data_IF_923371023071
#
_entry.id   IF_923371023071
#
_cell.length_a   1.000
_cell.length_b   1.000
_cell.length_c   1.000
_cell.angle_alpha   90.00
_cell.angle_beta   90.00
_cell.angle_gamma   90.00
#
_symmetry.space_group_name_H-M   'P 1'
#
loop_
_entity.id
_entity.type
_entity.pdbx_description
1 polymer ?
#
# COMPACT_ATOMS: atom_id res chain seq x y z
N UNK A 1 10.24 -22.36 -16.34
CA UNK A 1 9.05 -21.70 -16.72
C UNK A 1 8.62 -21.20 -15.75
N UNK A 2 7.55 -20.12 -15.10
CA UNK A 2 7.24 -19.62 -14.22
C UNK A 2 6.46 -20.76 -13.63
N UNK A 3 5.74 -21.34 -13.86
CA UNK A 3 5.02 -22.93 -13.44
C UNK A 3 6.08 -23.37 -12.80
N UNK A 4 7.34 -23.97 -12.90
CA UNK A 4 8.56 -24.41 -11.99
C UNK A 4 8.82 -23.54 -10.94
N UNK A 5 8.44 -22.39 -10.56
CA UNK A 5 9.03 -21.46 -9.55
C UNK A 5 7.96 -22.28 -8.40
N UNK A 6 8.51 -22.22 -7.13
CA UNK A 6 7.86 -22.72 -5.89
C UNK A 6 6.15 -21.69 -5.91
N UNK A 7 5.23 -22.09 -5.37
CA UNK A 7 3.74 -21.62 -4.82
C UNK A 7 4.48 -20.34 -4.20
N UNK A 8 3.36 -19.31 -4.52
CA UNK A 8 3.03 -18.13 -4.06
C UNK A 8 2.43 -18.33 -2.17
N UNK A 9 3.20 -17.79 -1.47
CA UNK A 9 2.36 -17.56 -0.18
C UNK A 9 1.19 -17.27 -0.23
N UNK A 10 0.43 -17.62 0.51
CA UNK A 10 -1.29 -17.02 0.73
C UNK A 10 -1.04 -16.08 1.49
N UNK A 11 -1.76 -15.29 0.81
CA UNK A 11 -1.91 -13.49 1.99
C UNK A 11 -2.64 -14.00 3.43
N UNK A 12 -1.75 -13.44 4.53
CA UNK A 12 -2.99 -13.56 5.83
C UNK A 12 -3.82 -12.30 5.49
N UNK A 13 -5.50 -12.78 5.22
CA UNK A 13 -6.45 -11.91 4.96
C UNK A 13 -6.68 -11.35 6.29
N UNK A 14 -6.59 -11.95 7.25
CA UNK A 14 -7.22 -11.24 9.10
C UNK A 14 -6.17 -10.37 9.39
N UNK A 15 -4.95 -10.47 8.91
CA UNK A 15 -3.81 -9.29 9.21
C UNK A 15 -3.83 -8.15 8.19
N UNK A 16 -4.42 -8.22 7.01
CA UNK A 16 -4.94 -7.45 5.80
C UNK A 16 -6.28 -6.45 6.59
N UNK A 17 -6.99 -7.11 6.94
CA UNK A 17 -8.36 -6.75 7.12
C UNK A 17 -8.09 -6.05 8.13
N UNK A 18 -7.63 -6.59 9.31
CA UNK A 18 -7.01 -5.71 10.81
C UNK A 18 -6.17 -4.45 10.53
N UNK A 19 -5.06 -4.48 9.67
CA UNK A 19 -4.70 -3.07 9.67
C UNK A 19 -5.41 -2.63 8.30
N UNK A 20 -5.86 -2.63 7.65
CA UNK A 20 -6.96 -1.47 6.64
C UNK A 20 -7.98 -1.25 7.52
N UNK A 21 -8.71 -1.72 8.34
CA UNK A 21 -9.69 -1.44 8.95
C UNK A 21 -9.82 -0.23 10.72
N UNK A 22 -8.25 -0.46 10.65
CA UNK A 22 -7.36 0.57 11.78
C UNK A 22 -7.38 1.43 11.23
N UNK A 23 -6.54 1.37 9.94
CA UNK A 23 -6.26 2.75 9.37
C UNK A 23 -7.60 3.34 9.00
N UNK A 24 -8.52 2.72 8.59
CA UNK A 24 -9.72 3.17 8.09
C UNK A 24 -10.50 4.15 9.61
N UNK A 25 -10.40 3.16 10.66
CA UNK A 25 -11.10 3.87 11.83
C UNK A 25 -10.25 5.17 11.83
N UNK A 26 -8.92 4.96 12.44
CA UNK A 26 -8.21 6.00 12.78
C UNK A 26 -8.57 7.49 11.68
N UNK A 27 -7.96 7.50 10.40
CA UNK A 27 -8.74 8.28 9.80
C UNK A 27 -10.36 9.27 9.95
N UNK A 28 -11.43 8.15 10.25
CA UNK A 28 -12.56 8.69 10.22
C UNK A 28 -12.69 9.30 11.31
N UNK A 29 -11.97 8.65 13.02
CA UNK A 29 -12.27 9.32 13.95
C UNK A 29 -11.43 10.67 14.09
N UNK A 30 -10.42 10.49 13.06
CA UNK A 30 -9.77 12.47 13.13
C UNK A 30 -10.70 13.36 12.54
N UNK A 31 -11.22 12.75 11.45
CA UNK A 31 -12.10 13.41 10.54
C UNK A 31 -13.19 13.88 11.71
N UNK A 32 -13.64 13.35 11.97
CA UNK A 32 -15.08 13.43 13.41
C UNK A 32 -15.12 14.22 14.38
N UNK A 33 -14.00 14.23 15.05
CA UNK A 33 -12.85 14.90 15.99
C UNK A 33 -12.63 16.51 15.69
N UNK A 34 -12.03 16.41 14.90
CA UNK A 34 -11.75 17.78 14.27
C UNK A 34 -13.44 18.77 13.65
N UNK A 35 -13.59 18.28 12.50
CA UNK A 35 -14.76 19.11 12.18
C UNK A 35 -15.95 18.82 13.49
N UNK A 36 -16.02 18.33 14.64
CA UNK A 36 -17.21 18.23 15.70
C UNK A 36 -16.33 19.34 16.92
N UNK A 37 -15.11 19.33 16.82
CA UNK A 37 -14.48 20.56 17.93
C UNK A 37 -14.88 21.89 16.66
N UNK A 38 -14.50 22.01 15.30
CA UNK A 38 -14.77 23.04 15.01
C UNK A 38 -16.56 23.64 14.92
N UNK A 39 -17.23 22.67 14.48
CA UNK A 39 -18.76 23.32 14.38
C UNK A 39 -19.29 23.07 15.79
N UNK A 40 -18.82 23.32 17.18
CA UNK A 40 -18.87 23.38 18.12
C UNK A 40 -18.17 25.05 19.10
N UNK A 41 -16.93 25.19 18.52
CA UNK A 41 -16.95 26.46 18.57
C UNK A 41 -17.26 27.40 17.92
N UNK A 42 -17.81 26.82 16.31
CA UNK A 42 -18.16 28.03 15.68
C UNK A 42 -19.92 27.96 16.10
N UNK A 43 -20.79 27.23 16.76
CA UNK A 43 -21.68 27.09 17.54
C UNK A 43 -21.67 28.15 18.37
N UNK A 44 -20.52 28.72 19.36
CA UNK A 44 -20.37 29.78 20.14
C UNK A 44 -20.06 31.03 19.81
N UNK A 45 -20.32 31.42 17.93
CA UNK A 45 -19.89 32.51 17.56
C UNK A 45 -20.76 32.89 17.15
N UNK A 46 -21.05 34.67 16.83
CA UNK A 46 -21.77 35.22 15.97
C UNK A 46 -21.96 34.43 14.10
N UNK A 47 -23.45 33.87 14.18
CA UNK A 47 -23.15 33.54 12.85
C UNK A 47 -23.30 34.30 11.18
N UNK A 48 -23.05 35.68 11.76
CA UNK A 48 -22.88 36.43 10.26
C UNK A 48 -21.24 36.57 10.35
N UNK A 49 -20.74 36.20 11.38
CA UNK A 49 -19.34 35.93 11.71
C UNK A 49 -18.14 35.64 10.53
N UNK A 50 -17.50 36.46 9.53
CA UNK A 50 -16.77 35.86 8.07
C UNK A 50 -15.58 34.77 9.05
N UNK A 51 -15.17 35.13 9.71
CA UNK A 51 -14.27 33.92 10.77
C UNK A 51 -14.90 32.08 10.88
N UNK A 52 -16.47 32.46 11.23
CA UNK A 52 -17.13 31.14 11.31
C UNK A 52 -17.34 30.46 10.21
N UNK A 53 -17.88 31.21 8.91
CA UNK A 53 -17.90 31.01 7.52
C UNK A 53 -16.93 30.10 7.05
N UNK A 54 -15.99 30.71 7.00
CA UNK A 54 -14.81 30.67 6.71
C UNK A 54 -14.18 29.36 7.05
N UNK A 55 -13.99 29.48 8.49
CA UNK A 55 -13.43 27.96 9.32
C UNK A 55 -14.44 26.57 9.08
N UNK A 56 -15.46 26.82 9.19
CA UNK A 56 -16.62 26.01 8.15
C UNK A 56 -16.72 25.28 6.91
N UNK A 57 -15.90 26.51 6.04
CA UNK A 57 -15.49 26.12 4.31
C UNK A 57 -14.34 24.83 4.63
N UNK A 58 -13.43 26.01 5.08
CA UNK A 58 -12.04 25.25 5.81
C UNK A 58 -11.98 23.73 5.83
N UNK A 59 -12.53 23.46 6.97
CA UNK A 59 -12.84 21.88 7.75
C UNK A 59 -13.46 20.75 6.30
N UNK A 60 -14.94 21.53 5.99
CA UNK A 60 -15.23 20.52 5.53
C UNK A 60 -15.18 20.28 3.73
N UNK A 61 -13.68 21.11 3.60
CA UNK A 61 -13.07 21.08 2.44
C UNK A 61 -11.82 19.48 2.48
N UNK A 62 -10.97 20.09 3.12
CA UNK A 62 -10.11 18.93 4.03
C UNK A 62 -10.65 17.73 5.09
N UNK A 63 -11.98 17.44 5.58
CA UNK A 63 -12.25 16.37 5.41
C UNK A 63 -12.94 15.85 4.05
N UNK A 64 -13.35 16.63 3.09
CA UNK A 64 -13.83 16.06 1.68
C UNK A 64 -12.45 15.30 1.37
N UNK A 65 -11.36 16.12 0.94
CA UNK A 65 -9.81 15.53 0.55
C UNK A 65 -9.26 14.50 1.45
N UNK A 66 -9.57 14.67 2.84
CA UNK A 66 -8.91 13.27 3.37
C UNK A 66 -10.44 12.12 3.13
N UNK A 67 -11.44 12.45 2.66
CA UNK A 67 -12.02 11.08 2.27
C UNK A 67 -11.63 10.65 1.10
N UNK A 68 -11.54 11.46 0.24
CA UNK A 68 -10.89 10.85 -1.12
C UNK A 68 -9.67 10.28 -1.32
N UNK A 69 -8.78 10.94 -0.48
CA UNK A 69 -7.64 10.04 -0.51
C UNK A 69 -7.50 8.70 0.57
N UNK A 70 -8.57 8.82 1.55
CA UNK A 70 -9.44 7.77 1.94
C UNK A 70 -9.66 6.46 0.82
N UNK A 71 -10.54 6.67 0.13
CA UNK A 71 -11.22 6.13 -0.93
C UNK A 71 -9.93 5.84 -1.51
N UNK A 72 -9.27 6.94 -2.21
CA UNK A 72 -8.17 6.74 -3.48
C UNK A 72 -7.13 5.44 -2.62
N UNK A 73 -7.07 5.17 -1.53
CA UNK A 73 -6.03 3.91 -0.74
C UNK A 73 -6.39 2.99 -1.01
N UNK A 74 -8.08 2.89 -0.41
CA UNK A 74 -8.88 1.55 0.13
C UNK A 74 -9.36 0.69 -1.34
N UNK A 75 -9.40 1.58 -2.51
CA UNK A 75 -9.69 1.26 -3.53
C UNK A 75 -8.88 1.02 -4.84
N UNK A 76 -7.53 1.42 -4.18
CA UNK A 76 -6.44 1.87 -5.72
C UNK A 76 -5.99 0.54 -5.63
N UNK A 77 -5.32 0.04 -6.77
CA UNK A 77 -3.97 -0.94 -7.13
C UNK A 77 -2.65 -0.80 -6.04
N UNK A 78 -2.49 -0.84 -5.75
CA UNK A 78 -1.33 -1.41 -4.57
C UNK A 78 -0.08 -1.39 -5.34
N UNK A 79 -0.20 -1.82 -6.77
CA UNK A 79 0.70 -2.11 -7.87
C UNK A 79 1.17 -3.48 -7.61
N UNK A 80 0.23 -4.09 -7.76
CA UNK A 80 0.09 -5.54 -7.87
C UNK A 80 1.01 -5.95 -9.11
N UNK A 81 2.31 -6.63 -9.12
CA UNK A 81 3.29 -7.08 -10.01
C UNK A 81 3.14 -8.58 -9.91
N UNK A 82 2.44 -9.23 -11.32
CA UNK A 82 1.70 -10.69 -11.63
C UNK A 82 3.67 -11.48 -11.87
N UNK A 83 3.26 -12.38 -11.63
CA UNK A 83 4.31 -13.40 -11.87
C UNK A 83 4.02 -13.19 -13.71
N UNK A 84 5.13 -13.25 -14.33
CA UNK A 84 5.46 -13.52 -15.62
C UNK A 84 6.78 -14.07 -16.11
N UNK A 85 6.60 -14.46 -17.03
CA UNK A 85 8.22 -14.79 -17.77
C UNK A 85 9.03 -13.58 -17.59
N UNK A 86 8.91 -12.27 -17.93
CA UNK A 86 9.36 -10.76 -18.21
C UNK A 86 9.13 -10.27 -16.52
N UNK A 87 8.52 -10.65 -15.55
CA UNK A 87 8.70 -10.52 -14.50
C UNK A 87 9.45 -11.18 -13.16
N UNK A 88 9.86 -12.20 -14.01
CA UNK A 88 10.37 -13.19 -12.91
C UNK A 88 11.53 -13.68 -13.44
N UNK A 89 12.12 -13.40 -14.67
CA UNK A 89 13.44 -13.80 -15.13
C UNK A 89 14.16 -12.80 -16.00
N UNK A 90 15.46 -12.56 -15.50
CA UNK A 90 16.39 -13.73 -14.90
C UNK A 90 16.17 -13.22 -13.67
N UNK A 91 16.16 -14.74 -12.61
CA UNK A 91 16.56 -14.94 -11.65
C UNK A 91 17.83 -14.59 -11.04
N UNK A 92 18.08 -13.70 -9.91
CA UNK A 92 18.99 -13.51 -9.25
C UNK A 92 20.10 -15.58 -9.27
N UNK A 93 21.16 -14.90 -8.98
CA UNK A 93 21.94 -16.54 -9.54
C UNK A 93 21.89 -17.20 -7.67
N UNK A 94 21.85 -16.29 -7.04
CA UNK A 94 21.62 -16.69 -5.28
C UNK A 94 20.11 -17.80 -5.21
N UNK A 95 18.84 -16.85 -6.13
CA UNK A 95 17.75 -17.27 -5.86
C UNK A 95 17.59 -18.85 -6.50
N UNK A 96 18.36 -18.35 -7.88
CA UNK A 96 18.21 -19.69 -8.78
C UNK A 96 19.10 -21.00 -8.26
N UNK A 97 20.10 -21.02 -7.57
CA UNK A 97 21.27 -21.90 -6.70
C UNK A 97 20.29 -22.31 -5.66
N UNK A 98 19.69 -22.03 -4.69
CA UNK A 98 18.72 -22.35 -3.57
C UNK A 98 17.37 -23.25 -4.48
N UNK A 99 16.93 -22.45 -5.49
CA UNK A 99 16.01 -23.22 -6.29
C UNK A 99 16.02 -24.48 -6.41
N UNK A 100 17.01 -24.82 -7.19
CA UNK A 100 17.46 -26.33 -7.22
C UNK A 100 18.11 -26.61 -6.81
N UNK A 101 18.37 -26.13 -5.94
CA UNK A 101 19.31 -27.12 -4.49
C UNK A 101 17.52 -27.63 -3.88
N UNK A 102 16.35 -27.06 -3.92
CA UNK A 102 15.47 -27.63 -3.04
C UNK A 102 15.12 -27.13 -2.04
N UNK A 103 15.47 -25.96 -2.18
CA UNK A 103 15.53 -24.88 -0.75
C UNK A 103 13.89 -24.72 -0.03
N UNK A 104 14.20 -24.78 0.95
CA UNK A 104 12.30 -24.20 0.83
C UNK A 104 12.13 -22.74 1.20
N UNK A 105 10.87 -22.48 0.87
CA UNK A 105 10.09 -20.92 0.79
C UNK A 105 10.66 -19.99 2.12
N UNK A 106 11.15 -20.52 3.23
CA UNK A 106 11.50 -19.90 4.76
C UNK A 106 12.72 -19.85 3.94
N UNK A 107 13.69 -20.45 3.84
CA UNK A 107 15.32 -20.68 3.54
C UNK A 107 15.78 -19.30 2.56
N UNK A 108 14.61 -19.44 1.54
CA UNK A 108 14.73 -18.27 0.11
C UNK A 108 14.52 -17.23 0.53
N UNK A 109 13.15 -16.86 1.69
CA UNK A 109 13.14 -15.91 2.14
C UNK A 109 14.16 -15.12 2.99
N UNK A 110 15.21 -16.17 3.94
CA UNK A 110 16.16 -15.55 4.62
C UNK A 110 17.24 -14.52 3.49
N UNK A 111 17.27 -14.06 2.63
CA UNK A 111 18.05 -13.81 1.72
C UNK A 111 17.85 -12.23 1.20
N UNK A 112 16.32 -12.12 2.14
CA UNK A 112 15.88 -10.63 2.07
C UNK A 112 15.37 -10.58 0.43
N UNK A 113 14.95 -9.12 0.06
CA UNK A 113 14.96 -8.31 -1.21
C UNK A 113 16.07 -7.90 -1.83
N UNK A 114 16.39 -8.40 -2.87
CA UNK A 114 17.59 -8.66 -4.02
C UNK A 114 17.63 -7.29 -4.68
N UNK A 115 18.65 -6.09 -4.53
CA UNK A 115 18.51 -5.39 -5.51
C UNK A 115 19.76 -5.36 -6.53
N UNK A 116 19.54 -5.13 -8.13
CA UNK A 116 20.53 -5.74 -9.51
C UNK A 116 19.56 -4.22 -10.08
N UNK A 117 20.15 -4.61 -11.45
CA UNK A 117 19.53 -3.35 -12.46
C UNK A 117 18.43 -3.15 -13.11
N UNK A 118 17.65 -4.47 -12.94
CA UNK A 118 16.17 -4.60 -13.23
C UNK A 118 15.30 -3.93 -12.30
N UNK A 119 16.03 -3.64 -10.65
CA UNK A 119 15.05 -3.27 -9.70
C UNK A 119 15.28 -4.18 -8.47
N UNK A 120 14.43 -3.82 -7.66
CA UNK A 120 14.81 -4.74 -6.16
C UNK A 120 13.72 -6.20 -6.50
N UNK A 121 14.55 -7.17 -6.27
CA UNK A 121 13.75 -8.43 -6.51
C UNK A 121 12.47 -8.85 -5.77
N UNK A 122 11.78 -9.13 -5.14
CA UNK A 122 11.16 -9.85 -4.33
C UNK A 122 11.42 -11.34 -3.98
N UNK A 123 12.06 -11.73 -2.84
CA UNK A 123 12.25 -13.25 -2.74
C UNK A 123 11.04 -14.02 -2.62
N UNK A 124 10.14 -13.33 -1.89
CA UNK A 124 8.81 -14.19 -1.56
C UNK A 124 7.81 -14.10 -2.65
N UNK A 125 7.66 -13.25 -3.63
CA UNK A 125 7.08 -13.13 -4.50
C UNK A 125 7.55 -13.71 -5.56
N UNK A 126 9.14 -13.87 -6.06
CA UNK A 126 9.62 -14.10 -7.11
C UNK A 126 9.68 -13.29 -7.93
N UNK A 127 9.76 -12.32 -7.91
CA UNK A 127 9.02 -10.94 -9.08
C UNK A 127 10.26 -9.41 -8.93
N UNK A 128 10.84 -8.92 -10.62
CA UNK A 128 11.01 -7.75 -10.25
C UNK A 128 10.25 -6.60 -9.70
N UNK A 129 10.98 -5.71 -9.12
CA UNK A 129 9.81 -4.87 -8.35
C UNK A 129 10.96 -3.56 -8.84
N UNK A 130 10.29 -3.00 -10.64
CA UNK A 130 11.68 -1.71 -10.68
C UNK A 130 10.88 -1.31 -12.11
N UNK A 131 10.15 -0.57 -11.92
CA UNK A 131 8.64 0.38 -12.83
C UNK A 131 9.67 0.68 -14.14
N UNK A 132 9.11 -0.05 -14.81
CA UNK A 132 8.25 0.21 -16.55
C UNK A 132 9.88 1.17 -17.45
N UNK A 133 11.13 0.86 -17.30
CA UNK A 133 11.87 0.61 -18.97
C UNK A 133 11.76 -0.16 -19.18
N UNK A 134 11.12 -0.85 -19.94
CA UNK A 134 11.14 -1.32 -21.56
C UNK A 134 12.38 -0.78 -22.12
N UNK A 135 13.42 -1.18 -22.15
CA UNK A 135 14.30 -0.41 -22.84
C UNK A 135 14.22 -1.00 -24.53
N UNK A 136 14.00 -0.02 -25.51
CA UNK A 136 13.48 -0.93 -26.50
C UNK A 136 14.75 -2.12 -27.63
#
# INVERSE_FOLDING_TARGET
DVASLPPMPRPDHATKCGESSCGCTVVLLLIFLLVGTTEGIVSTMDPESTVAKAGRLAIYTEAFVALVCLFGLMFGDPGVVKRSPETCFPLPPKVADLIEAGATSEQIQQLGNLHGEKGSFCVRCLVWRGGGKVQP
#
